data_IF_822850737365
#
_entry.id   IF_822850737365
#
_cell.length_a   1.000
_cell.length_b   1.000
_cell.length_c   1.000
_cell.angle_alpha   90.00
_cell.angle_beta   90.00
_cell.angle_gamma   90.00
#
_symmetry.space_group_name_H-M   'P 1'
#
loop_
_entity.id
_entity.type
_entity.pdbx_description
1 polymer ?
#
# COMPACT_ATOMS: atom_id res chain seq x y z
N UNK A 1 -2.83 -16.38 -15.40
CA UNK A 1 -1.12 -16.04 -15.52
C UNK A 1 0.22 -17.26 -14.97
N UNK A 2 0.89 -17.40 -15.45
CA UNK A 2 1.80 -18.28 -14.28
C UNK A 2 2.26 -17.85 -13.33
N UNK A 3 1.82 -18.61 -12.42
CA UNK A 3 2.04 -18.23 -10.82
C UNK A 3 3.73 -18.96 -10.75
N UNK A 4 4.68 -17.88 -11.20
CA UNK A 4 6.00 -18.69 -11.36
C UNK A 4 6.64 -17.69 -9.43
N UNK A 5 7.14 -19.28 -8.98
CA UNK A 5 7.52 -18.85 -7.41
C UNK A 5 8.58 -17.63 -8.04
N UNK A 6 9.25 -16.65 -6.85
CA UNK A 6 10.44 -16.16 -6.29
C UNK A 6 11.42 -16.92 -6.60
N UNK A 7 12.46 -15.91 -7.18
CA UNK A 7 13.57 -17.54 -7.17
C UNK A 7 14.63 -16.72 -5.76
N UNK A 8 15.10 -17.70 -5.35
CA UNK A 8 15.97 -17.64 -3.63
C UNK A 8 16.48 -15.87 -3.79
N UNK A 9 17.44 -15.60 -5.27
CA UNK A 9 18.53 -14.45 -5.39
C UNK A 9 17.49 -13.42 -5.45
N UNK A 10 15.90 -12.86 -5.87
CA UNK A 10 15.42 -12.47 -5.80
C UNK A 10 14.58 -12.22 -4.12
N UNK A 11 14.64 -13.29 -3.43
CA UNK A 11 14.64 -12.96 -1.79
C UNK A 11 15.44 -12.34 -1.00
N UNK A 12 16.18 -12.83 -1.68
CA UNK A 12 17.87 -12.79 -1.06
C UNK A 12 17.94 -10.78 -1.41
N UNK A 13 17.73 -10.59 -2.29
CA UNK A 13 17.87 -9.00 -2.54
C UNK A 13 16.98 -8.65 -2.18
N UNK A 14 15.59 -8.81 -1.78
CA UNK A 14 14.33 -8.43 -0.86
C UNK A 14 15.03 -7.89 0.46
N UNK A 15 15.20 -8.46 1.54
CA UNK A 15 15.93 -9.03 2.58
C UNK A 15 17.31 -7.82 2.28
N UNK A 16 18.23 -7.71 1.12
CA UNK A 16 19.25 -7.15 1.57
C UNK A 16 19.26 -5.29 1.16
N UNK A 17 17.57 -5.03 -0.14
CA UNK A 17 17.96 -3.81 -0.58
C UNK A 17 15.99 -3.38 0.35
N UNK A 18 15.15 -3.88 0.66
CA UNK A 18 14.38 -3.75 1.84
C UNK A 18 12.89 -3.50 0.55
N UNK A 19 13.50 -3.96 -0.78
CA UNK A 19 12.24 -3.91 -2.19
C UNK A 19 12.58 -4.38 -3.07
N UNK A 20 11.90 -4.69 -3.93
CA UNK A 20 12.11 -5.24 -4.79
C UNK A 20 10.67 -5.05 -6.22
N UNK A 21 11.05 -4.79 -7.28
CA UNK A 21 10.46 -4.82 -8.87
C UNK A 21 10.49 -5.98 -9.37
N UNK A 22 9.47 -6.61 -9.24
CA UNK A 22 8.68 -8.09 -9.48
C UNK A 22 9.16 -7.98 -11.50
N UNK A 23 10.07 -8.57 -12.08
CA UNK A 23 9.98 -9.02 -13.21
C UNK A 23 9.02 -9.52 -14.18
N UNK A 24 8.07 -10.00 -13.41
CA UNK A 24 6.47 -10.60 -14.60
C UNK A 24 5.12 -9.95 -13.79
N UNK A 25 4.42 -10.00 -14.87
CA UNK A 25 3.37 -9.24 -14.36
C UNK A 25 2.12 -9.95 -13.37
N UNK A 26 2.01 -9.63 -12.29
CA UNK A 26 0.56 -9.99 -11.60
C UNK A 26 0.04 -10.26 -11.95
N UNK A 27 -0.88 -8.77 -12.52
CA UNK A 27 -2.09 -8.95 -13.11
C UNK A 27 -2.16 -9.04 -14.66
N UNK A 28 -2.84 -9.69 -15.70
CA UNK A 28 -3.26 -8.91 -17.12
C UNK A 28 -3.68 -7.84 -17.26
N UNK A 29 -3.87 -7.90 -18.67
CA UNK A 29 -4.63 -6.59 -18.89
C UNK A 29 -5.84 -6.61 -18.64
N UNK A 30 -6.77 -7.76 -18.72
CA UNK A 30 -7.97 -8.06 -18.19
C UNK A 30 -8.31 -8.29 -17.06
N UNK A 31 -7.45 -8.59 -16.17
CA UNK A 31 -7.03 -8.42 -14.87
C UNK A 31 -7.33 -7.13 -14.46
N UNK A 32 -6.41 -6.08 -14.93
CA UNK A 32 -6.38 -4.47 -14.54
C UNK A 32 -7.68 -4.01 -15.32
N UNK A 33 -8.42 -4.16 -16.17
CA UNK A 33 -9.54 -3.82 -16.78
C UNK A 33 -10.48 -4.17 -15.59
N UNK A 34 -11.12 -5.48 -15.25
CA UNK A 34 -11.56 -5.69 -14.13
C UNK A 34 -11.57 -4.99 -13.04
N UNK A 35 -10.19 -5.01 -12.37
CA UNK A 35 -10.41 -3.51 -11.67
C UNK A 35 -10.90 -2.49 -11.78
N UNK A 36 -10.55 -1.60 -12.74
CA UNK A 36 -11.30 -0.27 -13.15
C UNK A 36 -12.92 -0.80 -13.35
N UNK A 37 -13.01 -1.33 -13.81
CA UNK A 37 -14.85 -1.28 -13.74
C UNK A 37 -15.62 -1.97 -12.67
N UNK A 38 -14.72 -2.67 -11.69
CA UNK A 38 -15.26 -2.53 -9.94
C UNK A 38 -15.13 -1.31 -9.50
N UNK A 39 -13.85 -0.25 -10.10
CA UNK A 39 -13.90 0.79 -8.94
C UNK A 39 -14.87 1.78 -9.72
N UNK A 40 -15.09 2.15 -11.05
CA UNK A 40 -15.52 2.68 -11.89
C UNK A 40 -16.58 3.75 -10.65
N UNK A 41 -17.91 2.90 -10.14
CA UNK A 41 -18.98 3.53 -9.55
C UNK A 41 -18.44 4.43 -8.63
N UNK A 42 -17.13 4.35 -7.47
CA UNK A 42 -16.61 5.05 -6.37
C UNK A 42 -16.03 5.93 -7.01
N UNK A 43 -15.22 5.59 -8.56
CA UNK A 43 -14.28 7.06 -8.85
C UNK A 43 -15.37 7.66 -9.31
N UNK A 44 -16.66 7.10 -9.81
CA UNK A 44 -17.52 8.84 -10.77
C UNK A 44 -18.62 8.95 -9.70
N UNK A 45 -18.41 8.24 -7.91
CA UNK A 45 -19.67 8.75 -7.02
C UNK A 45 -20.61 8.76 -7.31
N UNK A 46 -21.47 7.38 -8.19
CA UNK A 46 -22.21 7.12 -8.04
C UNK A 46 -22.45 5.76 -7.40
N UNK A 47 -21.59 5.31 -6.39
CA UNK A 47 -21.31 4.44 -5.20
C UNK A 47 -20.38 5.33 -4.37
N UNK A 48 -20.79 4.74 -2.82
CA UNK A 48 -19.73 5.34 -1.83
C UNK A 48 -19.29 3.65 -0.79
N UNK A 49 -18.28 3.58 -0.18
CA UNK A 49 -17.82 2.72 1.04
C UNK A 49 -18.01 3.77 2.12
N UNK A 50 -18.03 2.55 3.13
CA UNK A 50 -18.85 3.15 4.74
C UNK A 50 -17.51 4.07 5.50
N UNK A 51 -17.45 5.02 6.22
CA UNK A 51 -17.01 5.67 6.69
C UNK A 51 -15.58 6.72 6.21
N UNK A 52 -15.97 7.13 5.13
CA UNK A 52 -15.49 7.94 4.41
C UNK A 52 -13.94 7.37 3.97
N UNK A 53 -13.95 5.88 3.12
CA UNK A 53 -12.70 5.29 2.89
C UNK A 53 -12.32 5.48 1.29
N UNK A 54 -13.28 6.63 0.82
CA UNK A 54 -13.09 7.34 -0.51
C UNK A 54 -12.46 8.63 -0.20
N UNK A 55 -11.36 9.18 -0.30
CA UNK A 55 -10.09 10.51 -0.38
C UNK A 55 -10.47 11.08 -1.47
N UNK A 56 -10.83 12.36 -1.57
CA UNK A 56 -10.95 13.19 -2.68
C UNK A 56 -9.27 14.41 -2.47
N UNK A 57 -9.07 15.15 -3.73
CA UNK A 57 -8.06 15.72 -3.45
C UNK A 57 -8.39 16.96 -2.82
N UNK A 58 -9.53 17.44 -2.72
CA UNK A 58 -10.84 18.22 -1.39
C UNK A 58 -11.48 17.55 -0.50
N UNK A 59 -10.55 17.42 0.58
CA UNK A 59 -10.65 16.19 1.30
C UNK A 59 -12.33 16.08 2.04
N UNK A 60 -13.10 17.99 2.43
CA UNK A 60 -14.32 17.92 2.78
C UNK A 60 -15.51 17.97 1.60
N UNK A 61 -14.85 17.79 -0.07
CA UNK A 61 -15.95 17.60 -0.95
C UNK A 61 -16.66 16.65 -1.70
N UNK A 62 -17.29 16.38 -1.86
CA UNK A 62 -17.98 15.05 -2.55
C UNK A 62 -16.89 15.32 -3.93
N UNK A 63 -16.95 13.77 -4.51
CA UNK A 63 -16.01 13.30 -5.78
C UNK A 63 -17.02 14.10 -6.81
N UNK A 64 -16.17 14.36 -7.78
CA UNK A 64 -16.78 15.31 -8.95
C UNK A 64 -15.56 15.68 -10.06
N UNK A 65 -16.13 16.06 -10.60
CA UNK A 65 -14.68 16.44 -12.09
C UNK A 65 -14.15 17.42 -11.85
N UNK A 66 -13.82 18.42 -10.37
CA UNK A 66 -13.81 19.30 -9.85
C UNK A 66 -12.87 18.82 -8.29
N UNK A 67 -13.29 17.97 -8.24
CA UNK A 67 -12.63 17.05 -6.96
C UNK A 67 -12.45 15.57 -6.90
N UNK A 68 -11.54 15.10 -7.91
CA UNK A 68 -11.33 13.71 -8.23
C UNK A 68 -11.33 12.88 -6.98
N UNK A 69 -11.18 11.94 -7.78
CA UNK A 69 -10.73 10.35 -6.18
C UNK A 69 -8.98 10.74 -6.42
N UNK A 70 -8.55 10.39 -5.42
CA UNK A 70 -7.24 10.46 -4.78
C UNK A 70 -6.97 8.83 -4.42
N UNK A 71 -7.94 8.20 -3.45
CA UNK A 71 -7.22 7.21 -2.47
C UNK A 71 -8.56 6.69 -2.30
N UNK A 72 -8.80 5.30 -2.18
CA UNK A 72 -10.08 4.59 -1.77
C UNK A 72 -9.00 3.46 -0.85
N UNK A 73 -9.52 3.23 0.32
CA UNK A 73 -8.70 2.36 1.51
C UNK A 73 -10.01 1.30 2.06
N UNK A 74 -9.22 -0.06 1.88
CA UNK A 74 -10.22 -1.21 2.84
C UNK A 74 -11.03 -1.60 1.51
N UNK A 75 -10.64 -1.40 0.29
CA UNK A 75 -12.00 -2.41 -0.69
C UNK A 75 -11.95 -3.66 -0.67
N UNK A 76 -10.98 -4.35 -0.07
CA UNK A 76 -11.05 -6.27 0.24
C UNK A 76 -12.09 -6.17 1.43
N UNK A 77 -12.31 -5.22 2.55
CA UNK A 77 -13.07 -5.57 3.27
C UNK A 77 -14.64 -4.89 3.02
N UNK A 78 -15.04 -4.48 1.87
CA UNK A 78 -16.56 -3.91 1.72
C UNK A 78 -16.77 -4.82 0.37
N UNK A 79 -15.69 -4.75 -0.73
CA UNK A 79 -15.88 -5.74 -2.17
C UNK A 79 -15.30 -7.19 -2.35
N UNK A 80 -16.41 -7.82 -2.41
CA UNK A 80 -15.71 -9.72 -2.56
C UNK A 80 -14.56 -9.54 -4.12
N UNK A 81 -14.70 -8.71 -4.74
CA UNK A 81 -13.51 -8.91 -5.87
C UNK A 81 -12.34 -8.40 -5.31
N UNK A 82 -12.10 -7.30 -4.82
CA UNK A 82 -10.58 -7.27 -4.03
C UNK A 82 -10.26 -7.98 -2.80
N UNK A 83 -11.23 -8.75 -1.95
CA UNK A 83 -10.74 -9.83 -0.78
C UNK A 83 -10.67 -11.03 -1.47
N UNK A 84 -11.26 -11.41 -3.27
CA UNK A 84 -10.74 -12.28 -3.76
C UNK A 84 -9.61 -12.14 -4.44
N UNK A 85 -9.05 -10.88 -4.46
CA UNK A 85 -7.80 -10.46 -5.53
C UNK A 85 -6.52 -10.62 -4.43
N UNK A 86 -7.12 -9.72 -3.27
CA UNK A 86 -5.98 -10.39 -1.57
C UNK A 86 -5.62 -11.11 -1.28
N UNK A 87 -6.73 -12.32 -1.60
CA UNK A 87 -6.17 -13.57 -1.56
C UNK A 87 -5.61 -14.63 -2.57
N UNK A 88 -5.54 -13.58 -3.88
CA UNK A 88 -5.03 -14.72 -4.93
C UNK A 88 -3.44 -15.26 -4.72
N UNK A 89 -3.77 -16.72 -5.16
CA UNK A 89 -2.50 -17.33 -5.05
C UNK A 89 -1.19 -16.50 -5.52
N UNK A 90 -1.44 -15.87 -6.78
CA UNK A 90 -0.14 -14.86 -7.36
C UNK A 90 0.44 -13.96 -6.54
N UNK A 91 -0.19 -13.31 -5.65
CA UNK A 91 0.17 -12.30 -4.28
C UNK A 91 0.68 -13.10 -3.51
N UNK A 92 0.07 -14.00 -2.86
CA UNK A 92 0.07 -14.34 -1.38
C UNK A 92 1.23 -15.66 -1.26
N UNK A 93 1.83 -15.91 -2.58
CA UNK A 93 2.87 -16.95 -2.63
C UNK A 93 3.76 -16.42 -3.03
N UNK A 94 3.97 -15.05 -3.44
CA UNK A 94 5.24 -14.46 -3.44
C UNK A 94 5.39 -13.73 -1.61
N UNK A 95 4.41 -13.12 -1.10
CA UNK A 95 4.23 -12.48 0.17
C UNK A 95 4.45 -13.26 1.14
N UNK A 96 3.95 -14.99 0.83
CA UNK A 96 4.68 -15.62 2.07
C UNK A 96 6.09 -16.06 1.74
N UNK A 97 6.85 -16.16 0.66
CA UNK A 97 7.88 -16.27 0.30
C UNK A 97 8.92 -15.16 1.24
N UNK A 98 8.47 -13.84 1.42
CA UNK A 98 9.15 -12.57 1.58
C UNK A 98 8.57 -12.27 3.47
N UNK A 99 7.88 -12.97 3.81
CA UNK A 99 6.97 -12.27 4.44
C UNK A 99 6.78 -13.94 5.59
N UNK A 100 6.63 -14.57 5.24
CA UNK A 100 6.56 -16.12 5.96
C UNK A 100 5.22 -16.51 5.86
N UNK A 101 4.82 -17.87 6.42
CA UNK A 101 3.54 -18.18 6.15
C UNK A 101 2.21 -17.89 6.83
N UNK A 102 2.15 -17.01 7.69
CA UNK A 102 0.89 -16.89 8.24
C UNK A 102 0.61 -14.98 8.51
N UNK A 103 -0.47 -14.58 7.35
CA UNK A 103 -0.28 -13.97 6.52
C UNK A 103 -1.67 -12.94 7.15
N UNK A 104 -1.62 -12.03 8.01
CA UNK A 104 -3.29 -10.65 7.72
C UNK A 104 -3.06 -10.08 6.58
N UNK A 105 -4.14 -9.44 6.17
CA UNK A 105 -4.35 -7.88 5.31
C UNK A 105 -4.83 -7.27 6.32
N UNK A 106 -3.63 -6.19 6.28
CA UNK A 106 -4.08 -5.02 6.90
C UNK A 106 -4.84 -4.34 6.79
N UNK A 107 -4.44 -3.64 5.39
CA UNK A 107 -5.52 -2.98 4.02
C UNK A 107 -5.28 -3.29 3.04
N UNK A 108 -6.11 -2.50 2.17
CA UNK A 108 -5.53 -1.99 0.60
C UNK A 108 -6.23 -0.91 0.42
N UNK A 109 -5.65 -0.53 -1.05
CA UNK A 109 -5.65 0.69 -1.09
C UNK A 109 -5.07 1.09 -2.41
N UNK A 110 -6.72 1.89 -3.27
CA UNK A 110 -6.53 2.19 -4.59
C UNK A 110 -5.92 3.64 -4.62
N UNK A 111 -5.01 4.04 -5.28
CA UNK A 111 -3.89 5.54 -5.47
C UNK A 111 -4.28 5.80 -6.90
N UNK A 112 -4.88 7.12 -7.06
CA UNK A 112 -5.02 7.68 -8.06
C UNK A 112 -4.16 8.99 -8.14
N UNK A 113 -2.97 8.92 -8.42
CA UNK A 113 -2.11 9.99 -8.53
C UNK A 113 -2.32 11.15 -9.94
N UNK A 114 -3.57 12.30 -10.01
CA UNK A 114 -3.32 13.19 -11.05
C UNK A 114 -3.09 13.85 -11.08
N UNK A 115 -2.65 14.44 -12.96
CA UNK A 115 -1.79 15.27 -13.18
C UNK A 115 -1.59 16.49 -11.97
N UNK A 116 -0.16 17.10 -12.23
CA UNK A 116 0.05 18.27 -11.29
C UNK A 116 -0.43 19.36 -11.85
N UNK A 117 -1.55 20.36 -11.20
CA UNK A 117 -2.12 21.42 -12.14
C UNK A 117 -1.52 22.51 -10.91
N UNK A 118 -1.22 23.74 -12.24
CA UNK A 118 -0.86 24.82 -11.09
C UNK A 118 -2.57 25.50 -10.36
N UNK A 119 -1.68 25.88 -9.17
CA UNK A 119 -2.05 26.49 -7.84
C UNK A 119 -2.92 24.99 -6.95
N UNK A 120 -2.73 23.74 -7.67
CA UNK A 120 -2.93 22.83 -6.49
C UNK A 120 -1.89 22.34 -5.90
N UNK A 121 -1.67 22.41 -4.80
CA UNK A 121 -0.86 21.54 -3.77
C UNK A 121 -0.64 20.27 -3.41
N UNK A 122 -0.38 19.80 -4.80
CA UNK A 122 -0.44 18.16 -4.99
C UNK A 122 0.78 17.67 -3.92
N UNK A 123 0.27 17.70 -2.53
CA UNK A 123 1.85 17.25 -2.10
C UNK A 123 2.19 16.12 -2.00
N UNK A 124 3.54 15.48 -2.55
CA UNK A 124 3.85 14.61 -2.71
C UNK A 124 3.94 13.64 -1.53
N UNK A 125 3.61 12.62 -1.86
CA UNK A 125 4.18 11.04 -0.83
C UNK A 125 5.56 11.41 -0.75
N UNK A 126 5.74 12.53 0.77
CA UNK A 126 6.93 12.52 0.88
C UNK A 126 7.82 11.25 1.56
N UNK A 127 8.57 11.15 2.09
CA UNK A 127 9.14 10.02 2.70
C UNK A 127 8.99 9.56 3.62
N UNK A 128 9.13 8.81 3.63
CA UNK A 128 7.79 7.74 4.95
C UNK A 128 8.52 6.20 5.30
N UNK A 129 8.11 5.58 6.05
CA UNK A 129 7.48 3.94 6.38
C UNK A 129 6.36 3.55 6.69
N UNK A 130 5.92 2.74 5.87
CA UNK A 130 4.39 2.12 5.87
C UNK A 130 4.18 2.10 7.35
N UNK A 131 5.14 0.87 7.91
CA UNK A 131 4.55 0.42 8.76
C UNK A 131 4.68 1.55 10.24
N UNK A 132 5.44 2.73 10.24
CA UNK A 132 5.62 3.32 11.20
C UNK A 132 4.01 4.23 11.64
N UNK A 133 4.09 4.36 9.93
CA UNK A 133 2.31 5.15 9.79
C UNK A 133 1.07 4.44 10.41
N UNK A 134 1.55 3.47 10.80
CA UNK A 134 0.33 2.33 11.17
C UNK A 134 0.47 2.18 12.87
N UNK A 135 1.94 2.83 13.30
CA UNK A 135 1.97 3.44 15.31
C UNK A 135 1.88 1.86 16.24
N UNK A 136 1.57 0.93 15.81
CA UNK A 136 0.99 -0.05 16.77
C UNK A 136 1.47 -1.03 17.16
N UNK A 137 2.11 -1.86 16.02
CA UNK A 137 2.42 -3.06 15.56
C UNK A 137 4.18 -3.66 16.27
N UNK A 138 3.84 -4.56 16.92
CA UNK A 138 5.41 -5.43 17.35
C UNK A 138 5.37 -6.80 16.54
N UNK A 139 6.12 -7.16 15.79
CA UNK A 139 7.41 -6.56 15.28
C UNK A 139 7.40 -5.61 14.21
N UNK A 140 7.46 -4.36 14.37
CA UNK A 140 7.73 -3.75 12.67
C UNK A 140 8.28 -4.27 11.41
N UNK A 141 8.78 -5.01 11.29
CA UNK A 141 9.19 -5.81 10.77
C UNK A 141 8.91 -7.15 10.07
N UNK A 142 7.15 -7.51 10.63
CA UNK A 142 6.04 -7.80 10.35
C UNK A 142 5.26 -7.31 8.88
N UNK A 143 5.74 -6.29 8.54
CA UNK A 143 5.12 -6.06 7.49
C UNK A 143 5.74 -5.90 6.02
N UNK A 144 4.62 -6.23 4.61
CA UNK A 144 5.00 -6.10 3.58
C UNK A 144 3.72 -5.46 2.78
N UNK A 145 4.39 -4.30 1.56
CA UNK A 145 3.18 -3.60 0.85
C UNK A 145 3.98 -4.48 -0.33
N UNK A 146 2.79 -5.09 -0.91
CA UNK A 146 2.51 -5.47 -2.47
C UNK A 146 1.85 -4.11 -3.42
N UNK A 147 2.78 -3.70 -4.10
CA UNK A 147 2.38 -2.25 -4.59
C UNK A 147 2.20 -2.71 -5.73
N UNK A 148 1.15 -2.82 -7.15
CA UNK A 148 1.00 -3.15 -8.41
C UNK A 148 0.67 -1.80 -9.21
N UNK A 149 0.86 -1.53 -10.11
CA UNK A 149 0.66 -0.66 -11.13
C UNK A 149 -0.87 -0.99 -11.98
N UNK A 150 -1.62 -0.40 -11.58
CA UNK A 150 -2.54 -0.37 -13.13
C UNK A 150 -2.16 0.34 -14.06
N UNK A 151 -1.39 1.65 -14.11
CA UNK A 151 -1.09 1.65 -15.42
C UNK A 151 0.27 2.12 -15.07
N UNK A 152 1.13 2.56 -16.56
CA UNK A 152 2.54 2.19 -16.34
C UNK A 152 3.00 3.07 -15.56
N UNK A 153 4.10 3.25 -14.39
CA UNK A 153 4.69 3.87 -13.38
C UNK A 153 6.03 4.40 -13.81
N UNK A 154 6.25 5.31 -14.34
CA UNK A 154 7.33 6.44 -14.70
C UNK A 154 7.87 7.33 -13.99
N UNK A 155 9.35 8.18 -13.95
CA UNK A 155 9.69 9.06 -12.86
C UNK A 155 8.80 10.37 -13.80
N UNK A 156 8.38 10.51 -14.18
CA UNK A 156 7.25 11.29 -15.02
C UNK A 156 5.90 11.60 -14.69
N UNK A 157 5.25 10.54 -14.54
CA UNK A 157 3.33 10.15 -14.00
C UNK A 157 3.99 10.05 -12.22
N UNK A 158 5.07 10.31 -12.04
CA UNK A 158 5.40 10.20 -10.42
C UNK A 158 5.63 9.20 -9.81
N UNK A 159 5.93 7.90 -10.22
CA UNK A 159 6.49 6.14 -9.57
C UNK A 159 7.22 6.77 -8.66
N UNK A 160 7.15 5.31 -7.87
CA UNK A 160 8.00 5.24 -6.51
C UNK A 160 9.21 5.61 -6.38
N UNK A 161 10.10 5.84 -5.74
CA UNK A 161 11.38 6.00 -5.27
C UNK A 161 11.63 5.42 -4.02
N UNK A 162 12.61 4.74 -3.76
CA UNK A 162 12.79 3.57 -2.71
C UNK A 162 14.31 4.07 -2.58
N UNK A 163 14.43 3.65 -1.05
CA UNK A 163 15.74 4.25 -0.62
C UNK A 163 16.50 2.55 -0.62
N UNK A 164 17.38 2.13 -1.27
CA UNK A 164 17.84 0.46 -0.72
C UNK A 164 18.71 0.72 1.09
N UNK A 165 18.46 -0.50 1.25
CA UNK A 165 18.94 -0.92 2.73
C UNK A 165 18.74 -0.13 3.92
N UNK A 166 17.82 0.69 3.20
CA UNK A 166 16.64 1.53 4.44
C UNK A 166 16.01 1.09 5.82
N UNK A 167 15.32 -0.10 5.50
CA UNK A 167 14.59 -0.61 6.46
C UNK A 167 15.58 -1.08 7.65
N UNK A 168 17.20 -1.52 7.21
CA UNK A 168 17.85 -2.06 8.77
C UNK A 168 17.83 -0.81 9.32
N UNK A 169 17.41 0.68 9.26
CA UNK A 169 17.50 1.37 10.24
C UNK A 169 16.51 1.24 11.65
N UNK A 170 15.49 0.43 10.97
CA UNK A 170 14.73 0.39 11.89
C UNK A 170 13.49 1.23 11.77
N UNK A 171 12.24 1.58 12.43
CA UNK A 171 11.03 2.57 12.88
C UNK A 171 11.60 3.94 13.10
N UNK A 172 11.50 4.96 12.40
CA UNK A 172 11.96 6.07 12.49
C UNK A 172 10.42 6.63 13.10
N UNK A 173 10.23 6.76 13.75
CA UNK A 173 9.13 7.71 14.71
C UNK A 173 9.06 9.09 14.66
N UNK A 174 7.80 9.71 13.56
CA UNK A 174 8.10 11.09 13.46
C UNK A 174 7.87 11.85 15.00
N UNK A 175 8.29 12.82 14.88
CA UNK A 175 8.01 13.80 16.29
C UNK A 175 6.49 14.23 15.88
N UNK A 176 5.75 14.51 17.33
CA UNK A 176 4.45 15.11 17.27
C UNK A 176 4.45 16.06 16.26
N UNK A 177 3.12 16.02 15.38
CA UNK A 177 3.02 16.79 13.51
C UNK A 177 3.36 16.86 12.90
N UNK A 178 4.92 16.15 13.19
CA UNK A 178 5.52 15.66 11.76
C UNK A 178 4.81 14.69 10.70
N UNK A 179 4.11 14.33 9.53
CA UNK A 179 4.06 13.66 9.40
C UNK A 179 5.49 13.00 8.49
N UNK A 180 6.42 13.86 8.52
CA UNK A 180 7.44 13.12 7.52
C UNK A 180 9.00 13.29 7.94
N UNK A 181 9.85 12.10 7.91
CA UNK A 181 10.96 12.30 8.21
C UNK A 181 12.22 12.18 7.54
N UNK A 182 13.16 13.12 7.84
CA UNK A 182 14.21 13.11 6.53
C UNK A 182 14.82 11.72 6.87
N UNK A 183 15.20 10.94 5.39
CA UNK A 183 15.46 9.54 5.42
C UNK A 183 16.84 10.03 6.33
N UNK A 184 16.94 8.69 7.01
CA UNK A 184 18.59 8.35 7.54
C UNK A 184 19.74 8.11 6.88
N UNK A 185 19.78 7.85 5.82
CA UNK A 185 20.92 7.55 4.83
C UNK A 185 21.12 8.49 3.83
N UNK A 186 22.42 8.65 3.16
CA UNK A 186 22.89 9.24 2.17
C UNK A 186 22.61 8.06 0.63
N UNK A 187 21.98 7.02 0.95
CA UNK A 187 22.07 6.41 -0.46
C UNK A 187 21.08 6.84 -1.43
N UNK A 188 21.45 7.16 -2.28
CA UNK A 188 20.87 7.34 -3.30
C UNK A 188 19.48 6.96 -3.68
N UNK A 189 18.19 7.66 -3.83
CA UNK A 189 16.90 6.45 -4.17
C UNK A 189 16.95 5.65 -5.77
N UNK A 190 16.58 4.64 -5.67
CA UNK A 190 16.03 4.34 -6.90
C UNK A 190 14.37 4.16 -7.35
N UNK A 191 13.98 4.87 -8.38
CA UNK A 191 13.06 5.00 -9.46
C UNK A 191 12.25 3.81 -9.70
N UNK A 192 11.27 3.63 -8.90
CA UNK A 192 10.76 2.18 -9.25
C UNK A 192 9.58 1.67 -10.50
N UNK A 193 10.36 2.35 -11.41
CA UNK A 193 9.41 2.01 -12.89
C UNK A 193 8.98 0.98 -13.23
N UNK A 194 8.03 0.44 -13.29
CA UNK A 194 7.23 -0.61 -13.75
C UNK A 194 6.10 -0.50 -15.12
N UNK A 195 6.01 -1.44 -15.43
CA UNK A 195 4.55 -1.44 -16.31
C UNK A 195 3.29 -1.78 -16.00
N UNK A 196 2.71 -1.07 -16.13
CA UNK A 196 1.05 -2.07 -15.97
C UNK A 196 0.97 -3.58 -16.17
N UNK A 197 0.25 -3.53 -14.40
CA UNK A 197 -0.08 -5.34 -13.99
C UNK A 197 1.25 -5.57 -13.12
N UNK A 198 2.34 -5.02 -13.46
CA UNK A 198 3.74 -5.14 -12.36
C UNK A 198 3.66 -4.88 -11.07
N UNK A 199 4.53 -5.27 -10.34
CA UNK A 199 4.23 -4.89 -8.82
C UNK A 199 6.06 -4.63 -8.33
N UNK A 200 5.69 -3.58 -7.39
CA UNK A 200 7.28 -3.74 -6.36
C UNK A 200 6.29 -4.22 -5.07
N UNK A 201 7.33 -4.87 -4.83
CA UNK A 201 6.90 -5.56 -2.75
C UNK A 201 8.01 -4.45 -2.39
N UNK A 202 8.07 -4.17 -1.12
CA UNK A 202 8.38 -3.32 -0.01
C UNK A 202 8.05 -3.73 1.26
N UNK A 203 9.51 -3.69 2.21
CA UNK A 203 9.40 -4.12 3.56
C UNK A 203 8.61 -2.52 3.68
N UNK A 204 7.94 -2.99 5.08
CA UNK A 204 7.01 -2.09 5.83
C UNK A 204 8.19 -0.75 6.67
N UNK A 205 8.93 -0.95 6.56
CA UNK A 205 10.51 -0.25 6.88
C UNK A 205 11.28 0.25 5.92
N UNK A 206 11.31 0.26 4.74
CA UNK A 206 11.98 0.91 3.53
C UNK A 206 10.94 2.41 3.32
N UNK A 207 12.12 3.45 3.04
CA UNK A 207 12.07 4.34 3.46
C UNK A 207 11.78 4.72 1.74
N UNK A 208 10.38 5.03 1.01
CA UNK A 208 10.02 5.68 0.01
C UNK A 208 9.22 6.96 0.26
N UNK A 209 8.81 7.22 -1.40
CA UNK A 209 8.28 8.30 -1.55
C UNK A 209 7.57 8.61 -3.02
N UNK A 210 6.90 9.31 -3.64
CA UNK A 210 6.36 9.31 -5.13
C UNK A 210 6.45 11.06 -5.10
N UNK A 211 7.36 11.72 -6.21
CA UNK A 211 6.97 12.97 -6.30
C UNK A 211 5.67 13.47 -7.26
N UNK A 212 5.67 14.27 -7.66
CA UNK A 212 4.03 15.08 -8.47
C UNK A 212 4.30 14.15 -9.65
N UNK A 213 2.93 13.92 -10.46
CA UNK A 213 2.50 13.08 -11.54
C UNK A 213 2.96 14.40 -12.39
N UNK A 214 3.78 15.08 -13.79
CA UNK A 214 4.19 15.86 -14.54
C UNK A 214 3.26 15.16 -15.64
N UNK A 215 3.09 14.25 -15.99
CA UNK A 215 2.46 13.76 -17.12
C UNK A 215 0.89 14.48 -17.24
N UNK A 216 0.02 13.93 -18.67
CA UNK A 216 -1.24 14.45 -18.64
C UNK A 216 -2.50 14.09 -18.19
N UNK A 217 -1.73 12.45 -17.80
CA UNK A 217 -3.29 11.39 -17.70
C UNK A 217 -2.47 10.83 -16.20
N UNK A 218 -3.99 10.43 -15.12
CA UNK A 218 -3.83 10.16 -14.18
C UNK A 218 -3.01 8.64 -13.76
N UNK A 219 -1.60 8.41 -12.81
CA UNK A 219 -1.35 7.87 -12.64
C UNK A 219 -2.01 6.52 -11.65
N UNK A 220 -2.57 5.39 -11.73
CA UNK A 220 -3.51 4.33 -10.84
C UNK A 220 -2.52 3.62 -10.50
N UNK A 221 -2.87 3.06 -8.88
CA UNK A 221 -2.78 1.61 -8.72
C UNK A 221 -3.07 1.14 -7.48
N UNK A 222 -2.94 -0.18 -7.36
CA UNK A 222 -3.52 -0.61 -6.28
C UNK A 222 -2.22 -1.70 -5.11
N UNK A 223 -2.87 -1.22 -4.11
CA UNK A 223 -1.54 -1.72 -2.89
C UNK A 223 -2.46 -2.79 -1.49
N UNK A 224 -1.72 -3.97 -1.35
CA UNK A 224 -2.11 -4.50 -0.37
C UNK A 224 -0.81 -4.31 0.25
N UNK A 225 -1.31 -4.50 2.06
CA UNK A 225 -0.53 -3.89 3.07
C UNK A 225 -0.82 -5.14 3.57
N UNK A 226 0.18 -6.22 4.10
CA UNK A 226 0.31 -7.07 4.49
C UNK A 226 0.91 -7.26 5.56
N UNK A 227 0.31 -8.26 6.43
CA UNK A 227 1.43 -8.67 8.34
C UNK A 227 1.29 -9.85 8.35
N UNK A 228 2.52 -10.48 9.21
CA UNK A 228 2.06 -11.31 10.11
C UNK A 228 1.38 -11.57 11.26
N UNK A 229 0.72 -13.01 10.66
CA UNK A 229 -0.31 -12.50 11.74
C UNK A 229 -0.10 -12.85 13.08
N UNK A 230 1.41 -13.42 13.77
CA UNK A 230 1.72 -13.26 15.39
C UNK A 230 1.89 -11.40 15.29
N UNK A 231 1.34 -10.26 14.63
CA UNK A 231 1.20 -9.31 15.12
C UNK A 231 0.71 -8.59 16.01
N UNK A 232 1.48 -7.95 17.22
CA UNK A 232 0.48 -7.69 18.66
C UNK A 232 0.13 -6.40 18.60
N UNK A 233 -1.02 -6.12 19.15
CA UNK A 233 -1.03 -4.60 19.11
C UNK A 233 -0.40 -3.75 20.39
N UNK A 234 0.23 -2.76 20.67
CA UNK A 234 1.22 -2.28 21.53
C UNK A 234 -0.32 -1.51 22.17
N UNK A 235 -1.14 -1.03 22.11
CA UNK A 235 -2.01 -0.30 22.62
C UNK A 235 -1.95 0.74 22.32
N UNK A 236 -3.08 2.17 22.01
CA UNK A 236 -2.86 3.13 21.55
C UNK A 236 -2.87 3.92 22.60
N UNK A 237 -1.83 5.21 23.17
CA UNK A 237 -1.41 5.85 24.03
C UNK A 237 -1.97 7.13 23.25
N UNK A 238 -2.16 7.24 21.71
CA UNK A 238 -2.87 8.38 21.43
C UNK A 238 -3.80 8.92 20.98
N UNK A 239 -4.46 9.34 20.64
CA UNK A 239 -5.87 9.61 20.23
C UNK A 239 -5.79 9.07 18.56
N UNK A 240 -4.72 9.30 17.52
CA UNK A 240 -4.83 9.04 16.44
C UNK A 240 -4.51 7.89 16.01
N UNK A 241 -4.09 6.98 16.60
CA UNK A 241 -4.03 5.58 16.91
C UNK A 241 -5.10 4.84 17.46
N UNK A 242 -5.86 5.33 18.26
CA UNK A 242 -7.22 4.72 18.63
C UNK A 242 -8.26 5.37 17.59
N UNK A 243 -8.03 6.51 16.76
CA UNK A 243 -8.88 6.79 15.39
C UNK A 243 -9.07 6.04 14.44
N UNK A 244 -7.59 5.12 14.02
CA UNK A 244 -7.45 4.67 12.82
C UNK A 244 -7.98 3.12 13.45
N UNK A 245 -7.53 2.44 14.78
CA UNK A 245 -8.17 1.45 15.09
C UNK A 245 -9.86 0.98 15.26
N UNK A 246 -10.72 1.97 15.74
CA UNK A 246 -11.47 2.50 15.61
C UNK A 246 -12.75 2.35 14.43
N UNK A 247 -11.80 3.13 13.28
CA UNK A 247 -12.38 3.30 12.11
C UNK A 247 -12.18 1.63 11.36
N UNK A 248 -11.36 0.79 11.68
CA UNK A 248 -11.60 -0.52 11.46
C UNK A 248 -11.85 -1.14 12.25
N UNK A 249 -12.16 -1.21 13.16
CA UNK A 249 -12.99 -2.24 13.93
C UNK A 249 -14.60 -2.48 13.50
N UNK A 250 -14.56 -2.96 12.75
CA UNK A 250 -15.49 -4.10 12.76
C UNK A 250 -16.31 -4.62 14.09
N UNK A 251 -16.72 -5.29 14.50
CA UNK A 251 -17.41 -5.72 15.90
C UNK A 251 -16.64 -7.00 16.10
N UNK A 252 -16.20 -7.63 15.67
CA UNK A 252 -15.29 -8.53 15.76
C UNK A 252 -13.76 -8.45 16.35
N UNK A 253 -13.06 -8.91 17.08
CA UNK A 253 -12.11 -8.46 17.98
C UNK A 253 -10.89 -9.28 16.84
N UNK A 254 -10.86 -10.30 16.13
CA UNK A 254 -9.81 -10.18 14.98
C UNK A 254 -10.23 -9.15 13.57
N UNK A 255 -10.18 -8.04 13.76
CA UNK A 255 -9.72 -6.98 13.32
C UNK A 255 -9.37 -6.39 11.28
N UNK A 256 -8.19 -8.05 11.27
CA UNK A 256 -7.64 -7.91 10.27
C UNK A 256 -7.54 -9.25 9.72
N UNK A 257 -8.51 -9.26 8.51
CA UNK A 257 -8.57 -10.54 7.89
C UNK A 257 -7.31 -11.47 7.71
N UNK A 258 -7.36 -12.37 8.27
CA UNK A 258 -6.90 -13.74 7.92
C UNK A 258 -6.90 -14.25 6.35
N UNK A 259 -5.54 -13.77 5.38
CA UNK A 259 -5.83 -14.41 4.04
C UNK A 259 -4.81 -15.69 3.63
N UNK A 260 -3.88 -16.05 4.56
CA UNK A 260 -3.50 -17.13 4.45
C UNK A 260 -2.51 -17.47 5.91
N UNK A 261 -2.66 -18.88 6.36
CA UNK A 261 -2.13 -19.69 7.37
C UNK A 261 -2.71 -19.51 8.40
N UNK A 262 -2.64 -19.10 9.63
CA UNK A 262 -3.42 -19.24 10.86
C UNK A 262 -2.93 -18.18 11.43
N UNK A 263 -3.96 -18.13 12.82
CA UNK A 263 -4.39 -17.14 13.27
C UNK A 263 -3.60 -17.69 15.09
N UNK A 264 -3.40 -16.18 15.66
CA UNK A 264 -2.22 -16.50 17.05
C UNK A 264 -3.02 -16.11 18.05
N UNK A 265 -3.24 -16.65 19.23
CA UNK A 265 -4.21 -15.88 20.52
C UNK A 265 -3.06 -14.96 20.79
N UNK A 266 -3.84 -13.73 21.35
CA UNK A 266 -3.42 -12.29 21.66
C UNK A 266 -2.87 -11.34 20.75
N UNK A 267 -2.92 -11.98 18.98
CA UNK A 267 -2.81 -10.78 18.46
C UNK A 267 -3.73 -10.98 17.78
N UNK A 268 -3.51 -9.45 16.64
CA UNK A 268 -4.62 -8.72 15.98
C UNK A 268 -4.88 -9.35 14.65
#
# INVERSE_FOLDING_TARGET
>A
MKNTPLSPSTIERYHEDGFIMHDEPLLSAEDVTAIYDELAPLISGEATLPNGRVGTEKQDQPVGPDNPVRKIAGLSYYLPFFEKLARSPVILDKVEALLGPNIKLYTDEYFMKNPAREGTPFAPYTWHQDAVNYHFFNPFDGFITCWIALDEATIENGCMHMIPHSHTHGAVIPKARERFVAHPTTAEPIAAEVKSGYAVFHHGLNFHCSYPNRSTEPRRAIAFHYMRSETRYLGADNETTRGIVEANRTTDPHRFMLVRGKEFPDCV
#
